data_IF_464997850506
#
_entry.id   IF_464997850506
#
_cell.length_a   1.000
_cell.length_b   1.000
_cell.length_c   1.000
_cell.angle_alpha   90.00
_cell.angle_beta   90.00
_cell.angle_gamma   90.00
#
_symmetry.space_group_name_H-M   'P 1'
#
loop_
_entity.id
_entity.type
_entity.pdbx_description
1 polymer ?
#
# COMPACT_ATOMS: atom_id res chain seq x y z
N UNK A 1 -11.85 -12.75 7.38
CA UNK A 1 -10.75 -12.48 8.73
C UNK A 1 -9.90 -11.21 8.34
N UNK A 2 -9.55 -10.41 9.35
CA UNK A 2 -8.35 -9.44 9.15
C UNK A 2 -7.08 -9.99 9.39
N UNK A 3 -6.16 -9.65 8.27
CA UNK A 3 -4.69 -9.51 8.52
C UNK A 3 -4.10 -8.70 9.02
N UNK A 4 -2.52 -8.47 9.34
CA UNK A 4 -1.98 -7.57 9.72
C UNK A 4 -0.88 -7.55 8.44
N UNK A 5 -1.13 -6.48 7.76
CA UNK A 5 0.47 -6.11 6.75
C UNK A 5 1.60 -5.11 7.16
N UNK A 6 2.29 -4.90 7.03
CA UNK A 6 3.36 -3.86 7.36
C UNK A 6 3.40 -2.71 6.13
N UNK A 7 3.19 -1.54 6.47
CA UNK A 7 3.19 -0.48 5.27
C UNK A 7 4.59 0.27 5.39
N UNK A 8 5.82 -0.03 4.51
CA UNK A 8 7.07 0.81 4.11
C UNK A 8 6.94 1.81 3.19
N UNK A 9 6.90 3.01 3.64
CA UNK A 9 7.72 3.96 3.14
C UNK A 9 8.39 4.24 2.14
N UNK A 10 8.82 3.93 0.59
CA UNK A 10 10.22 4.47 0.36
C UNK A 10 10.98 5.55 0.62
N UNK A 11 10.30 7.03 0.85
CA UNK A 11 10.64 7.84 1.07
C UNK A 11 10.57 8.43 2.87
N UNK A 12 11.56 8.13 3.50
CA UNK A 12 12.15 8.25 4.69
C UNK A 12 12.12 7.42 5.87
N UNK A 13 11.75 6.05 4.86
CA UNK A 13 11.81 4.64 5.55
C UNK A 13 10.70 4.22 6.71
N UNK A 14 9.56 5.10 7.01
CA UNK A 14 8.95 5.06 8.22
C UNK A 14 8.01 4.14 7.87
N UNK A 15 7.63 3.28 8.70
CA UNK A 15 6.83 2.13 8.55
C UNK A 15 5.60 1.83 10.00
N UNK A 16 4.24 1.27 9.20
CA UNK A 16 3.49 0.84 9.92
C UNK A 16 2.65 -0.36 9.78
N UNK A 17 1.90 -1.24 11.01
CA UNK A 17 1.24 -2.03 10.86
C UNK A 17 -0.12 -1.67 10.38
N UNK A 18 -0.96 -2.25 9.53
CA UNK A 18 -1.81 -2.08 9.00
C UNK A 18 -2.79 -3.54 8.65
N UNK A 19 -4.46 -2.96 8.98
CA UNK A 19 -5.22 -4.11 9.59
C UNK A 19 -6.01 -3.92 7.67
N UNK A 20 -6.10 -5.25 7.43
CA UNK A 20 -6.68 -5.45 5.49
C UNK A 20 -7.49 -6.71 5.77
N UNK A 21 -7.77 -6.94 4.26
CA UNK A 21 -8.84 -7.93 4.28
C UNK A 21 -8.35 -8.72 2.97
N UNK A 22 -8.79 -9.93 2.96
CA UNK A 22 -8.33 -10.61 1.60
C UNK A 22 -8.64 -9.97 0.44
N UNK A 23 -10.17 -9.67 0.41
CA UNK A 23 -11.27 -8.60 -0.31
C UNK A 23 -10.83 -7.69 -0.87
N UNK A 24 -9.94 -6.71 0.32
CA UNK A 24 -9.88 -5.45 -0.02
C UNK A 24 -9.03 -4.99 -1.48
N UNK A 25 -9.51 -4.48 -2.03
CA UNK A 25 -8.38 -3.59 -3.09
C UNK A 25 -7.31 -2.89 -2.62
N UNK A 26 -6.63 -2.95 -3.59
CA UNK A 26 -5.05 -2.47 -3.80
C UNK A 26 -5.46 -0.29 -3.56
N UNK A 27 -6.52 -0.01 -4.16
CA UNK A 27 -7.46 0.96 -4.25
C UNK A 27 -7.61 1.61 -2.71
N UNK A 28 -8.36 0.65 -1.72
CA UNK A 28 -8.61 1.14 -0.70
C UNK A 28 -7.68 1.36 0.14
N UNK A 29 -6.27 0.68 0.45
CA UNK A 29 -5.15 0.26 1.23
C UNK A 29 -3.93 1.86 0.50
N UNK A 30 -4.79 2.13 -0.68
CA UNK A 30 -3.85 3.56 -1.24
C UNK A 30 -4.67 4.70 -0.70
N UNK A 31 -6.19 4.31 -0.50
CA UNK A 31 -6.72 6.08 0.07
C UNK A 31 -6.27 5.82 1.24
N UNK A 32 -6.42 4.99 2.03
CA UNK A 32 -6.01 4.97 3.85
C UNK A 32 -4.16 5.37 3.85
N UNK A 33 -3.45 4.87 3.22
CA UNK A 33 -2.15 5.65 3.08
C UNK A 33 -1.83 6.57 2.59
N UNK A 34 -2.90 7.41 2.08
CA UNK A 34 -2.92 8.64 0.98
C UNK A 34 -3.37 9.87 2.63
N UNK A 35 -4.24 9.05 2.92
CA UNK A 35 -4.98 10.65 3.92
C UNK A 35 -4.11 10.15 5.29
N UNK A 36 -3.23 8.87 5.62
CA UNK A 36 -2.38 9.03 6.53
C UNK A 36 -0.84 10.02 6.23
N UNK A 37 -0.59 10.04 4.87
CA UNK A 37 0.25 10.69 4.48
C UNK A 37 0.11 12.01 4.29
N UNK A 38 -0.92 12.20 4.37
CA UNK A 38 -1.36 13.70 3.78
C UNK A 38 -1.09 14.01 2.48
N UNK A 39 -0.79 13.01 1.28
CA UNK A 39 -0.84 13.19 -0.14
C UNK A 39 -1.76 12.96 -1.10
N UNK A 40 -1.88 13.68 -2.31
CA UNK A 40 -2.68 12.75 -3.05
C UNK A 40 -2.67 11.36 -3.40
N UNK A 41 -3.75 10.44 -3.72
CA UNK A 41 -3.89 9.10 -4.34
C UNK A 41 -2.71 8.92 -5.71
N UNK A 42 -2.94 9.78 -6.21
CA UNK A 42 -2.73 9.77 -7.65
C UNK A 42 -0.78 9.99 -7.53
N UNK A 43 -0.48 10.58 -6.48
CA UNK A 43 1.00 10.42 -5.90
C UNK A 43 1.79 9.34 -5.91
N UNK A 44 0.66 8.24 -5.46
CA UNK A 44 1.04 7.02 -4.67
C UNK A 44 1.14 5.38 -5.50
N UNK A 45 2.45 5.27 -5.92
CA UNK A 45 2.19 3.97 -6.00
C UNK A 45 2.51 2.67 -4.74
N UNK A 46 2.08 1.81 -4.93
CA UNK A 46 1.93 0.47 -3.95
C UNK A 46 2.37 -0.45 -5.09
N UNK A 47 4.09 -1.13 -4.33
CA UNK A 47 4.50 -1.79 -4.98
C UNK A 47 4.45 -3.23 -3.64
N UNK A 48 4.61 -4.43 -4.62
CA UNK A 48 4.52 -5.72 -3.80
C UNK A 48 5.44 -7.05 -4.22
N UNK A 49 6.34 -7.29 -3.17
CA UNK A 49 7.60 -8.53 -4.23
C UNK A 49 8.63 -7.50 -4.89
N UNK A 50 8.80 -6.53 -5.36
CA UNK A 50 9.58 -5.72 -6.43
C UNK A 50 8.40 -5.14 -7.32
N UNK A 51 7.20 -5.58 -7.67
CA UNK A 51 6.52 -5.36 -8.79
C UNK A 51 5.57 -4.11 -8.67
N UNK A 52 5.01 -2.78 -8.92
CA UNK A 52 3.95 -2.09 -8.86
C UNK A 52 2.48 -2.97 -9.09
N UNK A 53 1.96 -2.95 -8.18
CA UNK A 53 0.40 -3.56 -8.47
C UNK A 53 -0.92 -2.73 -8.99
N UNK A 54 -1.59 -3.22 -9.44
CA UNK A 54 -2.80 -2.78 -9.96
C UNK A 54 -3.88 -2.67 -8.92
N UNK A 55 -4.06 -0.97 -8.93
CA UNK A 55 -5.22 -0.62 -7.88
C UNK A 55 -6.71 -1.69 -7.96
N UNK A 56 -6.70 -2.32 -8.89
CA UNK A 56 -8.17 -3.15 -9.36
C UNK A 56 -7.94 -4.36 -8.57
N UNK A 57 -6.88 -5.02 -8.48
CA UNK A 57 -6.32 -5.71 -8.03
C UNK A 57 -6.17 -5.96 -5.81
N UNK A 58 -7.04 -7.68 -5.49
CA UNK A 58 -7.65 -7.65 -4.61
C UNK A 58 -6.23 -7.79 -3.57
N UNK A 59 -6.37 -7.95 -2.48
CA UNK A 59 -4.53 -8.26 -1.23
C UNK A 59 -4.56 -10.14 -1.70
N UNK A 60 -5.96 -10.42 -1.57
CA UNK A 60 -6.07 -12.25 -1.84
C UNK A 60 -5.44 -12.44 -3.53
N UNK A 61 -5.96 -12.22 -4.37
CA UNK A 61 -5.09 -12.10 -5.75
C UNK A 61 -3.50 -11.87 -5.90
N UNK A 62 -2.65 -10.78 -4.99
CA UNK A 62 -1.43 -10.84 -4.73
C UNK A 62 -0.74 -11.58 -4.21
N UNK A 63 -1.45 -12.54 -3.65
CA UNK A 63 -0.82 -13.58 -2.63
C UNK A 63 -0.12 -12.52 -1.14
N UNK A 64 -0.84 -11.54 -1.27
CA UNK A 64 -0.15 -11.43 0.18
C UNK A 64 -0.52 -11.99 1.64
N UNK A 65 -0.16 -12.08 2.47
CA UNK A 65 -0.18 -12.88 3.92
C UNK A 65 0.21 -12.09 4.74
N UNK A 66 -0.01 -12.86 6.35
CA UNK A 66 -0.12 -11.84 7.19
C UNK A 66 1.41 -11.42 7.51
N UNK A 67 1.72 -10.64 8.02
CA UNK A 67 3.05 -9.99 8.28
C UNK A 67 4.15 -9.55 6.87
N UNK A 68 3.74 -9.66 6.05
CA UNK A 68 3.96 -9.10 4.37
C UNK A 68 4.19 -7.98 4.52
N UNK A 69 5.08 -6.87 3.35
CA UNK A 69 5.28 -6.00 3.54
C UNK A 69 4.83 -5.14 1.85
N UNK A 70 4.18 -3.99 2.05
CA UNK A 70 3.41 -3.34 1.31
C UNK A 70 4.31 -2.23 0.72
N UNK A 71 5.03 -2.05 -0.05
CA UNK A 71 6.18 -0.49 -0.66
C UNK A 71 5.03 0.28 -1.00
N UNK A 72 5.44 1.86 -0.17
CA UNK A 72 4.22 2.90 -0.58
C UNK A 72 5.62 3.48 -1.41
N UNK A 73 5.24 4.40 -2.75
CA UNK A 73 6.36 5.00 -3.36
C UNK A 73 5.84 6.14 -3.41
N UNK A 74 5.69 7.15 -3.11
CA UNK A 74 5.39 8.70 -3.39
C UNK A 74 6.09 9.26 -4.20
N UNK A 75 5.56 9.78 -5.29
CA UNK A 75 6.19 10.68 -6.51
C UNK A 75 5.68 11.87 -6.08
N UNK A 76 7.08 12.76 -6.08
CA UNK A 76 6.99 14.17 -5.97
C UNK A 76 6.45 14.63 -7.00
N UNK A 77 5.64 15.12 -7.72
CA UNK A 77 4.61 15.85 -8.65
C UNK A 77 5.92 17.06 -8.59
N UNK A 78 7.18 17.34 -8.84
CA UNK A 78 7.87 18.68 -8.79
C UNK A 78 7.27 19.47 -9.85
N UNK A 79 6.94 20.60 -9.37
CA UNK A 79 6.78 21.97 -10.46
C UNK A 79 8.31 22.40 -10.38
#
# INVERSE_FOLDING_TARGET
MMMRVKIVSAIGGDAWDMDVRPDMKIKKVKEEVAKRKKVPEDAISIAFRGFQVNDDRTIEELGVEEGDKLYVIVRATGG
#
